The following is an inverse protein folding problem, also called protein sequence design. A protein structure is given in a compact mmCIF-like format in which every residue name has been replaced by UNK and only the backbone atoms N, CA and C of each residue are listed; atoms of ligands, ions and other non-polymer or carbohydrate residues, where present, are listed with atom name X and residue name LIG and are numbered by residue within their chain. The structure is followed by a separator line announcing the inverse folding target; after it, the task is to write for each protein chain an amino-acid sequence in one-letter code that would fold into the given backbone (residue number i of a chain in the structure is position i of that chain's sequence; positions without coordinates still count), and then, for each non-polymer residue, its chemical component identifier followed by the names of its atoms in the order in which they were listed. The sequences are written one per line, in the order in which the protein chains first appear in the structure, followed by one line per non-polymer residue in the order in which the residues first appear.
data_IF_681321832546
#
_entry.id   IF_681321832546
#
_cell.length_a   1.000
_cell.length_b   1.000
_cell.length_c   1.000
_cell.angle_alpha   90.00
_cell.angle_beta   90.00
_cell.angle_gamma   90.00
#
_symmetry.space_group_name_H-M   'P 1'
#
loop_
_entity.id
_entity.type
_entity.pdbx_description
1 polymer ?
#
# COMPACT_ATOMS: atom_id res chain seq x y z
N UNK A 1 -0.76 -18.01 -2.13
CA UNK A 1 -1.20 -17.24 -0.65
C UNK A 1 -1.91 -15.72 -0.67
N UNK A 2 -0.77 -15.02 -1.32
CA UNK A 2 -0.79 -13.86 -1.89
C UNK A 2 -2.27 -13.85 -2.91
N UNK A 3 -2.70 -14.36 -4.17
CA UNK A 3 -3.77 -14.72 -4.59
C UNK A 3 -4.93 -14.40 -3.97
N UNK A 4 -5.19 -15.68 -2.92
CA UNK A 4 -6.00 -15.32 -1.98
C UNK A 4 -6.69 -14.36 -1.03
N UNK A 5 -5.03 -13.83 -0.71
CA UNK A 5 -5.12 -12.12 -0.07
C UNK A 5 -5.60 -11.47 -0.71
N UNK A 6 -5.59 -11.07 -1.84
CA UNK A 6 -6.26 -10.22 -2.83
C UNK A 6 -7.17 -10.25 -3.65
N UNK A 7 -7.95 -11.65 -3.40
CA UNK A 7 -9.18 -11.78 -4.03
C UNK A 7 -10.30 -10.65 -3.00
N UNK A 8 -9.89 -10.27 -1.80
CA UNK A 8 -10.82 -9.73 -0.87
C UNK A 8 -10.75 -8.58 -1.27
N UNK A 9 -10.31 -7.68 -2.09
CA UNK A 9 -10.30 -6.82 -2.70
C UNK A 9 -11.79 -6.24 -3.64
N UNK A 10 -12.40 -7.56 -3.85
CA UNK A 10 -13.39 -7.77 -4.25
C UNK A 10 -14.83 -8.20 -3.44
N UNK A 11 -14.48 -8.35 -2.55
CA UNK A 11 -16.07 -8.13 -1.54
C UNK A 11 -16.70 -7.62 -1.60
N UNK A 12 -16.63 -6.07 -1.86
CA UNK A 12 -18.08 -5.59 -2.09
C UNK A 12 -18.83 -5.90 -3.36
N UNK A 13 -18.34 -6.52 -4.50
CA UNK A 13 -18.95 -7.06 -5.50
C UNK A 13 -19.91 -8.11 -4.96
N UNK A 14 -19.05 -9.09 -4.00
CA UNK A 14 -19.56 -10.26 -3.97
C UNK A 14 -20.79 -10.23 -2.40
N UNK A 15 -20.87 -9.05 -2.29
CA UNK A 15 -21.94 -8.32 -0.95
C UNK A 15 -22.84 -7.48 -2.01
N UNK A 16 -22.56 -7.39 -2.84
CA UNK A 16 -23.69 -6.80 -4.03
C UNK A 16 -24.40 -7.88 -4.07
N UNK A 17 -23.99 -8.79 -5.31
CA UNK A 17 -24.12 -10.00 -4.87
C UNK A 17 -25.42 -10.45 -4.34
N UNK A 18 -24.85 -10.89 -2.92
CA UNK A 18 -25.50 -11.47 -2.31
C UNK A 18 -26.56 -10.63 -1.44
N UNK A 19 -26.41 -9.22 -1.50
CA UNK A 19 -27.47 -9.21 -0.65
C UNK A 19 -28.10 -7.73 -1.86
N UNK A 20 -28.12 -7.41 -2.46
CA UNK A 20 -28.93 -6.22 -2.98
C UNK A 20 -28.86 -6.34 -4.52
N UNK A 21 -28.34 -7.33 -5.55
CA UNK A 21 -28.47 -7.44 -6.83
C UNK A 21 -29.48 -7.90 -7.18
N UNK A 22 -30.47 -8.83 -6.71
CA UNK A 22 -31.92 -9.26 -6.52
C UNK A 22 -32.68 -8.67 -5.91
N UNK A 23 -32.30 -7.84 -5.18
CA UNK A 23 -33.37 -6.55 -4.37
C UNK A 23 -33.85 -7.09 -2.78
N UNK A 24 -33.59 -8.50 -3.12
CA UNK A 24 -34.26 -9.55 -2.21
C UNK A 24 -33.87 -10.12 -1.12
N UNK A 25 -31.88 -9.64 -1.06
CA UNK A 25 -31.80 -10.00 0.00
C UNK A 25 -31.18 -8.66 0.99
N UNK A 26 -31.37 -8.94 2.37
CA UNK A 26 -30.70 -8.24 3.65
C UNK A 26 -29.61 -8.50 4.72
N UNK A 27 -29.38 -7.61 4.87
CA UNK A 27 -28.49 -7.67 5.84
C UNK A 27 -28.35 -6.60 6.58
N UNK A 28 -28.69 -7.26 7.99
CA UNK A 28 -29.28 -6.08 9.62
C UNK A 28 -28.01 -7.39 10.48
N UNK A 29 -27.66 -6.47 10.88
CA UNK A 29 -26.53 -6.37 12.41
C UNK A 29 -26.92 -7.86 12.70
N UNK A 30 -26.19 -9.18 12.96
CA UNK A 30 -26.57 -10.45 13.70
C UNK A 30 -27.73 -11.07 12.63
N UNK A 31 -28.32 -10.94 11.46
CA UNK A 31 -29.01 -11.57 11.12
C UNK A 31 -29.08 -11.43 9.02
N UNK A 32 -28.45 -12.63 8.83
CA UNK A 32 -28.69 -13.14 7.21
C UNK A 32 -29.69 -13.37 6.23
N UNK A 33 -30.61 -12.59 5.62
CA UNK A 33 -31.31 -13.05 4.73
C UNK A 33 -30.48 -13.02 3.58
N UNK A 34 -30.39 -14.51 2.74
CA UNK A 34 -29.50 -13.98 1.83
C UNK A 34 -30.51 -15.25 0.68
N UNK A 35 -30.48 -14.83 -0.42
CA UNK A 35 -31.59 -15.51 -1.55
C UNK A 35 -30.92 -16.45 -2.52
N UNK A 36 -30.92 -17.79 -2.30
CA UNK A 36 -30.25 -18.55 -3.52
C UNK A 36 -30.32 -18.16 -4.57
N UNK A 37 -30.30 -17.02 -4.88
CA UNK A 37 -30.45 -16.62 -6.20
C UNK A 37 -28.81 -15.52 -6.33
N UNK A 38 -29.13 -14.82 -5.40
CA UNK A 38 -28.03 -13.81 -5.04
C UNK A 38 -26.65 -14.84 -4.39
N UNK A 39 -26.66 -16.19 -3.61
CA UNK A 39 -25.77 -16.96 -3.23
C UNK A 39 -25.17 -17.52 -4.98
N UNK A 40 -25.68 -17.86 -5.97
CA UNK A 40 -25.32 -18.49 -7.06
C UNK A 40 -24.79 -17.70 -7.89
N UNK A 41 -24.81 -16.47 -7.37
CA UNK A 41 -24.39 -14.87 -8.66
C UNK A 41 -23.25 -15.19 -8.09
N UNK A 42 -22.74 -14.80 -6.63
CA UNK A 42 -21.77 -14.51 -5.64
C UNK A 42 -20.68 -15.58 -5.93
N UNK A 43 -21.18 -17.01 -5.93
CA UNK A 43 -20.72 -18.32 -6.05
C UNK A 43 -19.98 -18.18 -7.57
N UNK A 44 -20.84 -17.98 -8.54
CA UNK A 44 -20.08 -17.88 -10.20
C UNK A 44 -18.98 -16.55 -10.42
N UNK A 45 -19.49 -15.51 -10.07
CA UNK A 45 -18.05 -14.24 -9.82
C UNK A 45 -17.01 -14.74 -8.86
N UNK A 46 -17.10 -15.51 -8.14
CA UNK A 46 -16.13 -15.85 -7.26
C UNK A 46 -15.24 -16.75 -7.66
N UNK A 47 -15.78 -17.70 -8.54
CA UNK A 47 -15.02 -18.78 -9.53
C UNK A 47 -14.25 -17.98 -10.76
N UNK A 48 -14.99 -17.34 -11.33
CA UNK A 48 -14.55 -16.44 -12.78
C UNK A 48 -13.44 -15.69 -12.35
N UNK A 49 -13.10 -14.76 -10.61
CA UNK A 49 -12.14 -14.23 -10.10
C UNK A 49 -10.68 -15.16 -9.51
N UNK A 50 -11.26 -16.93 -9.77
CA UNK A 50 -10.43 -17.22 -9.59
C UNK A 50 -9.35 -18.07 -10.64
N UNK A 51 -10.02 -17.46 -11.79
CA UNK A 51 -9.68 -17.88 -13.10
C UNK A 51 -8.94 -16.38 -13.66
N UNK A 52 -9.53 -15.33 -13.00
CA UNK A 52 -8.99 -14.07 -14.46
C UNK A 52 -8.32 -12.99 -13.54
N UNK A 53 -7.84 -13.51 -12.20
CA UNK A 53 -6.98 -12.89 -11.26
C UNK A 53 -5.44 -13.28 -11.78
N UNK A 54 -5.03 -15.09 -11.38
CA UNK A 54 -3.81 -14.99 -11.57
C UNK A 54 -3.28 -14.89 -13.29
N UNK A 55 -4.19 -14.52 -13.92
CA UNK A 55 -3.73 -14.35 -15.59
C UNK A 55 -3.71 -12.76 -15.51
N UNK A 56 -4.14 -11.84 -15.51
CA UNK A 56 -3.74 -10.25 -15.37
C UNK A 56 -3.17 -9.90 -14.16
N UNK A 57 -2.56 -10.33 -12.93
CA UNK A 57 -1.66 -10.09 -12.55
C UNK A 57 -0.41 -9.84 -13.18
N UNK A 58 0.32 -10.79 -13.75
CA UNK A 58 1.38 -10.66 -14.39
C UNK A 58 1.41 -9.62 -15.90
N UNK A 59 0.24 -9.63 -16.43
CA UNK A 59 0.21 -8.46 -17.25
C UNK A 59 0.51 -7.05 -16.39
N UNK A 60 -0.12 -6.89 -15.42
CA UNK A 60 -0.16 -5.66 -14.54
C UNK A 60 1.90 -4.75 -14.09
N UNK A 61 2.08 -5.87 -13.77
CA UNK A 61 3.75 -5.78 -13.42
C UNK A 61 4.31 -5.33 -15.13
N UNK A 62 4.03 -6.05 -16.05
CA UNK A 62 5.02 -5.67 -17.80
C UNK A 62 4.26 -4.45 -18.01
N UNK A 63 3.54 -3.83 -17.92
CA UNK A 63 2.75 -2.62 -17.82
C UNK A 63 3.60 -1.54 -17.38
N UNK A 64 4.11 -2.00 -15.79
CA UNK A 64 4.63 -0.58 -15.43
C UNK A 64 6.42 -0.50 -15.46
N UNK A 65 6.13 -1.93 -15.83
CA UNK A 65 7.95 -2.25 -15.91
C UNK A 65 8.13 -2.59 -14.29
N UNK A 66 7.53 -3.27 -13.44
CA UNK A 66 8.05 -3.19 -12.37
C UNK A 66 8.32 -1.75 -11.59
N UNK A 67 8.01 -1.07 -12.06
CA UNK A 67 8.22 0.34 -11.40
C UNK A 67 6.82 1.13 -10.48
N UNK A 68 6.06 -0.24 -10.17
CA UNK A 68 4.94 0.05 -9.01
C UNK A 68 5.14 -1.30 -8.31
N UNK A 69 5.07 -1.64 -6.93
CA UNK A 69 5.30 -2.55 -6.37
C UNK A 69 4.01 -3.15 -6.01
N UNK A 70 2.61 -2.51 -6.21
CA UNK A 70 1.38 -3.00 -6.35
C UNK A 70 0.56 -3.26 -7.34
N UNK A 71 1.40 -4.53 -7.68
CA UNK A 71 1.01 -5.05 -9.13
C UNK A 71 -0.68 -5.41 -8.96
N UNK A 72 -1.51 -6.23 -7.68
CA UNK A 72 -2.51 -6.41 -7.72
C UNK A 72 -3.46 -5.55 -7.94
N UNK A 73 -3.55 -4.20 -7.77
CA UNK A 73 -4.08 -2.72 -7.30
C UNK A 73 -4.25 -2.65 -8.87
N UNK A 74 -3.54 -2.36 -9.57
CA UNK A 74 -3.40 -1.80 -11.10
C UNK A 74 -4.38 -2.91 -11.43
N UNK A 75 -4.44 -4.04 -11.85
CA UNK A 75 -4.85 -5.33 -12.33
C UNK A 75 -6.24 -4.72 -11.89
N UNK A 76 -6.84 -5.12 -10.77
CA UNK A 76 -8.07 -5.59 -9.86
C UNK A 76 -8.73 -4.01 -9.83
N UNK A 77 -8.20 -2.84 -10.19
CA UNK A 77 -9.14 -1.33 -10.44
C UNK A 77 -9.32 -1.42 -11.91
N UNK A 78 -8.73 -2.30 -12.81
CA UNK A 78 -9.19 -2.09 -14.71
C UNK A 78 -10.44 -3.05 -14.31
N UNK A 79 -10.34 -4.64 -13.94
CA UNK A 79 -11.37 -5.18 -13.84
C UNK A 79 -12.37 -4.96 -13.27
N UNK A 80 -11.99 -4.84 -12.09
CA UNK A 80 -13.31 -3.81 -11.12
C UNK A 80 -14.08 -2.52 -11.79
N UNK A 81 -13.26 -1.96 -12.76
CA UNK A 81 -13.94 -0.85 -13.53
C UNK A 81 -14.70 -1.28 -14.50
N UNK A 82 -14.03 -2.54 -15.41
CA UNK A 82 -15.34 -3.44 -16.58
C UNK A 82 -16.10 -4.08 -15.79
N UNK A 83 -16.44 -4.17 -14.65
CA UNK A 83 -16.97 -5.44 -14.08
C UNK A 83 -18.27 -4.16 -13.53
N UNK A 84 -17.62 -3.17 -12.63
CA UNK A 84 -19.05 -2.12 -12.32
C UNK A 84 -19.30 -1.18 -14.08
N UNK A 85 -18.72 -1.03 -14.97
CA UNK A 85 -19.67 -0.33 -15.71
C UNK A 85 -20.70 -1.11 -16.30
N UNK A 86 -20.00 -2.23 -16.39
CA UNK A 86 -20.82 -3.87 -17.38
C UNK A 86 -22.19 -3.95 -15.73
N UNK A 87 -22.34 -3.81 -14.86
CA UNK A 87 -23.21 -4.49 -14.35
C UNK A 87 -24.28 -3.16 -13.68
N UNK A 88 -23.59 -1.85 -13.56
CA UNK A 88 -24.26 -0.72 -13.52
C UNK A 88 -25.01 0.41 -14.45
N UNK A 89 -24.10 0.32 -15.29
CA UNK A 89 -23.96 1.25 -16.43
C UNK A 89 -24.80 0.83 -17.15
N UNK A 90 -23.63 -0.35 -17.84
CA UNK A 90 -24.35 -1.34 -19.48
C UNK A 90 -25.80 -1.87 -18.95
N UNK A 91 -26.00 -2.96 -17.69
CA UNK A 91 -27.34 -3.24 -17.67
C UNK A 91 -28.57 -2.32 -16.81
N UNK A 92 -28.22 -1.08 -16.51
CA UNK A 92 -29.06 0.10 -16.28
C UNK A 92 -29.44 -0.20 -14.92
N UNK A 93 -28.40 -0.95 -14.18
CA UNK A 93 -28.99 -1.39 -12.27
C UNK A 93 -28.47 -0.45 -11.38
N UNK A 94 -29.08 0.44 -10.67
CA UNK A 94 -28.92 0.81 -9.72
C UNK A 94 -27.46 0.62 -8.74
N UNK A 95 -26.59 1.19 -8.20
CA UNK A 95 -25.66 0.88 -7.70
C UNK A 95 -26.04 1.30 -5.97
N UNK A 96 -25.41 0.33 -5.21
CA UNK A 96 -25.47 0.79 -3.50
C UNK A 96 -25.46 1.80 -3.52
N UNK A 97 -25.80 2.84 -2.75
CA UNK A 97 -25.21 4.32 -2.68
C UNK A 97 -23.70 3.76 -1.25
N UNK A 98 -22.96 4.99 -2.02
CA UNK A 98 -21.68 4.41 -0.75
C UNK A 98 -22.08 4.98 0.28
N UNK A 99 -21.14 3.93 1.39
CA UNK A 99 -21.06 3.79 2.92
C UNK A 99 -21.19 5.57 3.39
N UNK A 100 -21.96 6.08 4.18
CA UNK A 100 -22.18 6.96 4.77
C UNK A 100 -21.08 7.66 5.67
N UNK A 101 -20.50 8.86 5.09
CA UNK A 101 -19.70 9.46 5.71
C UNK A 101 -19.62 9.51 7.29
N UNK A 102 -21.05 9.38 7.60
CA UNK A 102 -21.90 9.35 8.98
C UNK A 102 -21.56 8.04 9.96
N UNK A 103 -20.64 6.82 9.58
CA UNK A 103 -20.62 5.76 9.38
C UNK A 103 -19.95 5.87 10.75
N UNK A 104 -19.80 5.03 11.78
CA UNK A 104 -19.15 5.05 12.74
C UNK A 104 -17.74 4.62 12.73
N UNK A 105 -17.60 3.81 11.69
CA UNK A 105 -16.01 3.35 11.23
C UNK A 105 -14.60 4.34 10.76
N UNK A 106 -15.72 5.38 10.45
CA UNK A 106 -14.95 6.77 10.30
C UNK A 106 -14.82 7.71 11.06
N UNK A 107 -15.34 7.47 12.53
CA UNK A 107 -15.54 8.39 13.14
C UNK A 107 -13.70 8.56 13.69
N UNK A 108 -13.23 9.95 13.56
CA UNK A 108 -11.80 10.22 14.69
C UNK A 108 -11.78 9.33 15.89
N UNK A 109 -10.58 8.72 15.99
CA UNK A 109 -10.07 8.52 17.31
C UNK A 109 -10.32 9.83 18.19
N UNK A 110 -10.69 9.60 20.26
CA UNK A 110 -10.18 10.54 20.72
C UNK A 110 -8.72 10.14 21.03
N UNK A 111 -8.11 11.65 21.42
CA UNK A 111 -7.04 12.15 22.18
C UNK A 111 -6.23 10.93 22.49
N UNK A 112 -7.05 10.45 23.22
CA UNK A 112 -6.71 9.10 24.39
C UNK A 112 -6.40 7.92 23.17
N UNK A 113 -7.26 7.58 22.45
CA UNK A 113 -6.76 6.71 21.62
C UNK A 113 -5.97 6.76 20.40
N UNK A 114 -5.62 7.60 19.88
CA UNK A 114 -4.67 8.36 19.17
C UNK A 114 -3.10 8.15 19.43
N UNK A 115 -3.28 8.70 20.92
CA UNK A 115 -2.02 8.19 21.90
C UNK A 115 -1.86 6.73 21.64
N UNK A 116 -2.88 6.02 22.04
CA UNK A 116 -2.22 4.11 22.26
C UNK A 116 -2.46 3.85 21.37
N UNK A 117 -2.72 4.54 19.72
CA UNK A 117 -2.52 3.39 18.72
C UNK A 117 -1.04 4.17 18.16
N UNK A 118 -0.55 5.50 18.92
CA UNK A 118 1.11 5.61 18.45
C UNK A 118 1.69 4.84 18.99
N UNK A 119 1.35 4.94 20.47
CA UNK A 119 2.58 3.57 21.12
C UNK A 119 2.73 2.61 20.80
N UNK A 120 1.41 1.50 20.45
CA UNK A 120 0.97 0.53 19.91
C UNK A 120 2.08 0.23 18.74
N UNK A 121 2.11 1.31 17.78
CA UNK A 121 2.93 1.15 16.52
C UNK A 121 4.55 1.19 17.20
N UNK A 122 4.58 2.36 17.76
CA UNK A 122 5.78 2.38 17.88
C UNK A 122 6.68 1.65 18.63
N UNK A 123 6.07 0.77 19.53
CA UNK A 123 6.25 -0.88 19.94
C UNK A 123 6.83 -2.04 19.67
N UNK A 124 5.51 -1.93 18.08
CA UNK A 124 6.38 -3.22 17.22
C UNK A 124 7.14 -2.33 16.42
N UNK A 125 7.74 -0.89 16.28
CA UNK A 125 8.68 -0.71 15.55
C UNK A 125 10.03 -1.01 15.91
N UNK A 126 9.25 -0.54 17.22
CA UNK A 126 10.87 -0.84 17.88
C UNK A 126 11.60 -2.26 18.17
N UNK A 127 10.36 -3.17 18.60
CA UNK A 127 10.73 -4.80 18.52
C UNK A 127 10.59 -5.22 17.29
N UNK A 128 10.72 -4.66 16.08
CA UNK A 128 11.39 -5.07 14.99
C UNK A 128 12.82 -4.53 14.45
N UNK A 129 12.99 -3.82 14.84
CA UNK A 129 14.28 -2.95 14.59
C UNK A 129 15.28 -3.11 15.85
N UNK A 130 15.10 -3.80 17.15
CA UNK A 130 15.81 -4.16 18.05
C UNK A 130 16.23 -5.47 17.50
N UNK A 131 14.79 -6.58 17.58
CA UNK A 131 14.64 -7.76 16.71
C UNK A 131 15.73 -8.15 15.89
N UNK A 132 15.50 -7.56 14.62
CA UNK A 132 16.12 -7.40 13.23
C UNK A 132 17.85 -6.76 13.35
N UNK A 133 17.99 -6.38 14.53
CA UNK A 133 19.37 -5.50 14.36
C UNK A 133 20.05 -6.50 15.56
N UNK A 134 19.40 -7.40 16.99
CA UNK A 134 19.63 -8.84 17.45
C UNK A 134 20.41 -9.95 16.92
N UNK A 135 19.23 -10.21 15.64
CA UNK A 135 19.19 -11.21 14.59
C UNK A 135 20.65 -10.95 13.65
N UNK A 136 20.91 -9.85 13.67
CA UNK A 136 21.92 -9.16 12.49
C UNK A 136 23.55 -8.77 13.03
N UNK A 137 23.31 -9.90 14.38
CA UNK A 137 24.69 -10.04 14.69
C UNK A 137 24.80 -8.84 15.24
N UNK A 138 24.21 -7.34 15.78
CA UNK A 138 24.22 -6.37 16.72
C UNK A 138 24.68 -5.50 15.86
N UNK A 139 24.51 -5.35 14.52
CA UNK A 139 25.39 -4.61 13.38
C UNK A 139 23.94 -3.95 12.37
N UNK A 140 24.39 -2.75 12.23
CA UNK A 140 23.59 -2.19 10.89
C UNK A 140 24.12 -2.89 9.80
N UNK A 141 25.29 -3.61 9.56
CA UNK A 141 25.39 -3.94 8.29
C UNK A 141 24.42 -4.24 7.08
N UNK A 142 24.59 -4.43 6.17
CA UNK A 142 23.57 -4.88 5.26
C UNK A 142 22.37 -3.95 5.04
N UNK A 143 22.23 -3.17 6.23
CA UNK A 143 21.06 -2.67 6.04
C UNK A 143 21.45 -0.53 5.57
N UNK A 144 22.85 -0.07 6.02
CA UNK A 144 22.98 0.70 4.74
C UNK A 144 23.56 0.73 3.32
N UNK A 145 23.56 -0.76 2.73
CA UNK A 145 23.74 -1.27 1.65
C UNK A 145 22.00 -0.88 1.08
N UNK A 146 21.61 -1.56 1.78
CA UNK A 146 19.50 -1.49 1.05
C UNK A 146 19.20 -0.10 1.18
N UNK A 147 19.62 1.01 1.78
CA UNK A 147 19.38 2.23 1.72
C UNK A 147 19.85 2.87 0.45
N UNK A 148 20.81 2.32 -0.19
CA UNK A 148 21.33 2.59 -1.99
C UNK A 148 20.54 1.92 -2.79
N UNK A 149 19.68 1.02 -2.43
CA UNK A 149 19.25 0.01 -3.57
C UNK A 149 17.91 1.16 -4.18
N UNK A 150 18.46 0.67 -5.74
CA UNK A 150 16.65 1.46 -6.44
C UNK A 150 15.35 1.03 -6.10
N UNK A 151 15.01 -0.27 -5.50
CA UNK A 151 14.14 -1.03 -5.09
C UNK A 151 13.26 -1.26 -6.56
N UNK A 152 13.81 -1.39 -7.58
CA UNK A 152 13.39 -1.94 -8.40
C UNK A 152 13.50 -2.87 -8.63
N UNK A 153 12.13 -3.83 -9.11
CA UNK A 153 12.38 -5.65 -9.24
C UNK A 153 13.61 -6.37 -8.61
N UNK A 154 13.21 -5.65 -7.02
CA UNK A 154 14.31 -5.86 -5.82
C UNK A 154 13.30 -6.94 -4.61
N UNK A 155 13.82 -8.19 -4.03
CA UNK A 155 13.67 -9.02 -3.33
C UNK A 155 14.71 -8.33 -2.34
N UNK A 156 14.17 -7.94 -1.27
CA UNK A 156 15.19 -7.38 0.23
C UNK A 156 15.23 -8.30 0.69
N UNK A 157 14.27 -9.29 1.30
CA UNK A 157 14.60 -10.31 1.92
C UNK A 157 15.60 -11.54 1.26
N UNK A 158 15.77 -11.85 0.29
CA UNK A 158 16.57 -12.52 -1.22
C UNK A 158 18.04 -11.76 -0.69
N UNK A 159 18.27 -10.41 -1.06
CA UNK A 159 19.61 -9.88 -1.42
C UNK A 159 19.94 -9.54 -0.02
N UNK A 160 19.50 -9.18 1.28
CA UNK A 160 19.87 -8.36 2.48
C UNK A 160 19.46 -9.30 3.58
N UNK A 161 18.49 -10.02 3.65
CA UNK A 161 17.87 -11.26 4.36
C UNK A 161 16.83 -10.55 5.40
N UNK A 162 16.36 -11.38 6.21
CA UNK A 162 14.76 -11.05 6.96
C UNK A 162 15.62 -10.56 8.17
N UNK A 163 16.68 -10.70 8.59
CA UNK A 163 17.17 -9.51 9.89
C UNK A 163 17.20 -7.72 9.68
N UNK A 164 17.01 -7.83 8.14
CA UNK A 164 17.85 -6.27 7.50
C UNK A 164 16.44 -5.86 7.43
N UNK A 165 15.58 -6.85 6.67
CA UNK A 165 13.83 -6.28 6.57
C UNK A 165 13.10 -6.22 7.94
N UNK A 166 13.60 -6.47 9.12
CA UNK A 166 13.03 -6.84 10.41
C UNK A 166 13.56 -5.12 10.58
N UNK A 167 14.37 -4.76 11.14
CA UNK A 167 15.16 -3.21 10.69
C UNK A 167 14.91 -1.87 9.81
N UNK A 168 14.19 -2.20 8.50
CA UNK A 168 13.52 -2.00 7.56
C UNK A 168 12.10 -1.37 7.81
N UNK A 169 11.36 -2.39 8.51
CA UNK A 169 9.84 -2.12 9.12
C UNK A 169 10.29 -1.50 10.11
N UNK A 170 11.06 -1.52 10.85
CA UNK A 170 11.03 -0.39 12.48
C UNK A 170 11.55 0.34 11.87
N UNK A 171 11.85 1.30 10.88
CA UNK A 171 12.34 2.43 11.02
C UNK A 171 11.37 3.29 9.89
N UNK A 172 11.15 2.56 8.93
CA UNK A 172 10.09 2.55 7.66
C UNK A 172 8.79 3.11 8.16
N UNK A 173 8.33 2.27 9.22
CA UNK A 173 7.17 2.33 9.57
C UNK A 173 6.92 3.43 10.47
N UNK A 174 8.30 3.83 11.50
CA UNK A 174 8.30 4.82 12.41
C UNK A 174 7.81 6.40 11.74
N UNK A 175 8.98 6.17 10.54
CA UNK A 175 8.81 7.23 8.93
C UNK A 175 7.46 7.53 9.16
N UNK A 176 7.14 6.30 8.18
CA UNK A 176 5.47 6.72 8.00
C UNK A 176 4.48 6.90 9.45
N UNK A 177 4.37 6.35 10.11
CA UNK A 177 3.95 7.00 11.59
C UNK A 177 4.24 8.29 11.80
N UNK A 178 5.30 8.98 11.56
CA UNK A 178 5.34 10.13 11.86
C UNK A 178 4.87 11.24 10.91
N UNK A 179 4.85 10.73 9.42
CA UNK A 179 3.86 11.82 8.55
C UNK A 179 2.85 11.52 8.90
N UNK A 180 2.08 10.78 8.97
CA UNK A 180 1.02 10.38 9.72
C UNK A 180 0.74 11.31 10.25
N UNK A 181 1.07 11.98 12.02
CA UNK A 181 0.45 12.43 13.00
C UNK A 181 1.03 13.77 12.54
N UNK A 182 2.49 14.23 11.51
CA UNK A 182 2.48 15.46 10.82
C UNK A 182 1.32 16.11 9.77
N UNK A 183 1.05 15.25 9.31
CA UNK A 183 -0.43 15.46 8.37
C UNK A 183 -1.77 15.78 8.96
N UNK A 184 -1.92 14.76 10.03
CA UNK A 184 -3.06 15.27 10.78
C UNK A 184 -3.20 16.31 11.84
N UNK A 185 -1.63 16.60 12.49
CA UNK A 185 -1.16 18.02 12.77
C UNK A 185 -1.15 19.11 12.05
N UNK A 186 -1.01 19.65 11.01
CA UNK A 186 -0.28 20.23 10.11
C UNK A 186 -1.68 20.51 8.67
N UNK A 187 -2.58 20.02 8.98
CA UNK A 187 -3.39 19.60 7.92
C UNK A 187 -4.66 19.37 8.52
N UNK A 188 -6.03 20.12 7.82
CA UNK A 188 -7.17 20.04 8.22
C UNK A 188 -7.98 18.86 8.41
N UNK A 189 -8.05 18.18 9.38
CA UNK A 189 -8.79 16.57 8.90
C UNK A 189 -9.68 15.67 9.76
N UNK A 190 -9.54 14.65 9.48
CA UNK A 190 -10.56 13.40 10.02
C UNK A 190 -9.48 12.83 11.62
N UNK A 191 -8.19 12.99 11.44
CA UNK A 191 -7.17 12.42 12.08
C UNK A 191 -7.30 10.72 12.29
N UNK A 192 -6.83 10.13 13.26
CA UNK A 192 -6.75 8.95 13.43
C UNK A 192 -8.15 8.47 13.75
N UNK A 193 -8.34 6.87 12.78
CA UNK A 193 -9.73 6.41 12.51
C UNK A 193 -9.52 4.58 12.57
N UNK A 194 -10.16 3.96 12.52
CA UNK A 194 -10.03 2.40 12.54
C UNK A 194 -9.37 2.25 11.16
N UNK A 195 -10.02 2.31 10.25
CA UNK A 195 -9.34 2.00 8.62
C UNK A 195 -7.83 2.81 8.62
N UNK A 196 -7.66 3.79 9.05
CA UNK A 196 -5.78 4.42 9.41
C UNK A 196 -4.90 3.15 9.73
N UNK A 197 -5.01 2.18 11.28
CA UNK A 197 -4.39 1.18 11.58
C UNK A 197 -4.18 0.19 10.26
N UNK A 198 -5.37 -0.02 9.66
CA UNK A 198 -5.34 -0.80 8.47
C UNK A 198 -4.03 -0.47 7.42
N UNK A 199 -4.23 1.17 6.89
CA UNK A 199 -3.53 1.71 6.13
C UNK A 199 -2.00 1.81 6.73
N UNK A 200 -1.82 2.19 7.56
CA UNK A 200 0.01 1.36 8.50
C UNK A 200 0.56 0.55 8.21
N UNK A 201 -0.43 -0.64 8.51
CA UNK A 201 -0.10 -2.11 7.84
C UNK A 201 0.24 -2.66 6.64
N UNK A 202 -0.28 -1.94 5.49
CA UNK A 202 -0.38 -2.01 3.92
C UNK A 202 0.87 -1.20 4.02
N UNK A 203 0.99 0.22 4.16
CA UNK A 203 2.17 0.59 3.42
C UNK A 203 3.75 0.06 4.28
N UNK A 204 3.74 -1.05 4.89
CA UNK A 204 4.50 -2.10 5.32
C UNK A 204 4.64 -2.98 4.71
N UNK A 205 3.83 -3.61 4.10
CA UNK A 205 3.54 -5.05 3.50
C UNK A 205 4.79 -5.44 2.66
N UNK A 206 5.33 -4.12 1.71
CA UNK A 206 6.67 -3.95 0.71
C UNK A 206 7.54 -3.80 1.28
N UNK A 207 7.95 -3.46 2.43
CA UNK A 207 9.36 -3.08 2.67
C UNK A 207 10.31 -3.73 2.76
N UNK A 208 9.87 -5.38 2.47
CA UNK A 208 10.90 -6.24 2.40
C UNK A 208 11.31 -6.77 0.63
N UNK A 209 10.42 -6.11 0.06
CA UNK A 209 10.03 -5.88 -1.60
C UNK A 209 10.91 -4.55 -2.40
N UNK A 210 11.44 -3.75 -1.78
CA UNK A 210 12.15 -2.77 -2.50
C UNK A 210 11.91 -0.94 -1.46
N UNK A 211 10.84 -0.99 -0.69
CA UNK A 211 10.81 0.46 0.10
C UNK A 211 11.57 0.32 1.10
N UNK A 212 12.34 1.36 1.14
CA UNK A 212 13.48 2.23 2.66
C UNK A 212 12.88 3.59 2.52
N UNK A 213 13.47 3.79 3.73
CA UNK A 213 13.05 5.49 3.95
C UNK A 213 13.46 6.20 3.19
N UNK A 214 14.66 6.52 2.52
CA UNK A 214 15.29 7.48 1.30
C UNK A 214 14.53 7.31 -0.17
N UNK A 215 13.58 5.56 -0.47
CA UNK A 215 13.21 5.78 -1.72
C UNK A 215 11.88 6.13 -1.15
N UNK A 216 11.14 6.10 0.16
CA UNK A 216 9.56 6.83 -0.08
C UNK A 216 9.56 8.14 0.58
N UNK A 217 10.54 8.66 1.49
CA UNK A 217 9.69 9.86 1.62
C UNK A 217 10.01 11.26 0.41
N UNK A 218 10.28 11.13 -0.69
CA UNK A 218 10.01 11.76 -1.56
C UNK A 218 8.53 12.19 -2.14
N UNK A 219 7.91 10.91 -1.96
CA UNK A 219 6.49 10.33 -2.40
C UNK A 219 5.84 10.77 -1.21
N UNK A 220 6.16 11.00 -0.03
CA UNK A 220 5.42 11.69 0.85
C UNK A 220 5.17 13.05 1.44
N UNK A 221 6.31 13.54 0.79
CA UNK A 221 6.62 15.38 0.12
C UNK A 221 5.95 15.38 -0.99
N UNK A 222 5.63 14.88 -2.22
CA UNK A 222 4.63 15.18 -2.75
C UNK A 222 3.16 14.38 -2.82
N UNK A 223 2.81 14.38 -1.23
CA UNK A 223 1.47 14.78 -1.20
C UNK A 223 1.09 16.08 -0.45
N UNK A 224 2.00 16.42 0.40
CA UNK A 224 2.19 17.53 1.20
C UNK A 224 2.42 18.72 0.00
N UNK A 225 3.28 18.76 -0.66
CA UNK A 225 3.20 19.53 -1.86
C UNK A 225 1.93 20.12 -2.71
N UNK A 226 1.09 18.67 -2.93
CA UNK A 226 -0.62 18.69 -3.41
C UNK A 226 -1.12 19.52 -2.18
N UNK A 227 -1.02 19.59 -0.92
CA UNK A 227 -2.40 20.57 -0.15
C UNK A 227 -1.59 21.57 -0.39
N UNK A 228 -0.03 22.11 -0.28
CA UNK A 228 0.45 23.89 0.08
C UNK A 228 0.23 23.93 -1.34
N UNK A 229 0.16 23.29 -2.50
CA UNK A 229 -0.30 23.88 -3.86
C UNK A 229 -1.44 24.47 -3.71
N UNK A 230 -2.28 23.48 -3.74
CA UNK A 230 -3.75 24.01 -3.46
C UNK A 230 -3.89 24.66 -2.67
N UNK A 231 -3.46 25.03 -1.32
CA UNK A 231 -3.88 26.31 -0.57
C UNK A 231 -3.11 27.49 -1.04
N UNK A 232 -2.26 27.88 -1.74
CA UNK A 232 -2.15 28.75 -2.27
C UNK A 232 -2.56 29.41 -3.07
N UNK A 233 -3.02 28.23 -3.86
CA UNK A 233 -3.88 28.78 -5.08
C UNK A 233 -5.65 29.19 -4.68
N UNK A 234 -5.74 28.22 -4.24
CA UNK A 234 -7.26 28.48 -2.81
C UNK A 234 -7.32 30.04 -2.52
N UNK A 235 -6.28 30.64 -1.67
CA UNK A 235 -6.47 31.68 -1.09
C UNK A 235 -5.78 33.23 -1.96
N UNK A 236 -5.21 32.67 -3.36
CA UNK A 236 -4.67 33.64 -4.05
C UNK A 236 -6.50 34.52 -4.96
N UNK A 237 -7.66 32.87 -4.87
CA UNK A 237 -8.95 33.49 -5.47
C UNK A 237 -9.64 33.63 -3.78
N UNK A 238 -9.11 33.57 -2.91
CA UNK A 238 -10.43 34.20 -2.04
C UNK A 238 -11.19 32.93 -1.16
N UNK A 239 -10.75 31.85 -2.04
CA UNK A 239 -11.37 30.25 -1.51
C UNK A 239 -10.50 29.91 -0.25
N UNK A 240 -11.25 29.14 0.06
CA UNK A 240 -10.97 27.94 0.92
C UNK A 240 -10.59 26.54 1.20
N UNK A 241 -9.92 25.83 1.39
CA UNK A 241 -9.66 24.59 0.96
C UNK A 241 -10.35 23.49 1.87
N UNK A 242 -11.59 22.78 0.91
CA UNK A 242 -12.45 22.34 1.63
C UNK A 242 -12.06 20.48 1.72
N UNK A 243 -10.45 20.19 1.76
CA UNK A 243 -10.43 19.10 1.72
C UNK A 243 -8.97 18.63 2.75
N UNK A 244 -8.86 18.10 2.74
CA UNK A 244 -7.28 17.55 4.05
C UNK A 244 -7.00 16.32 3.48
N UNK A 245 -5.54 16.34 3.57
CA UNK A 245 -4.54 14.89 3.54
C UNK A 245 -4.88 13.84 4.85
N UNK A 246 -5.40 14.10 5.83
CA UNK A 246 -5.86 13.39 6.50
C UNK A 246 -7.21 12.74 6.48
N UNK A 247 -7.56 12.86 5.41
CA UNK A 247 -8.94 12.02 5.25
C UNK A 247 -8.76 10.31 4.64
N UNK A 248 -9.53 9.95 4.72
CA UNK A 248 -9.24 8.33 4.52
C UNK A 248 -8.75 7.82 2.91
N UNK A 249 -9.11 8.89 2.52
CA UNK A 249 -8.69 8.23 0.68
C UNK A 249 -7.81 9.13 0.84
N UNK A 250 -7.31 10.44 1.25
CA UNK A 250 -5.57 10.53 0.91
C UNK A 250 -4.66 9.70 1.87
N UNK A 251 -5.13 8.87 2.97
CA UNK A 251 -4.32 8.22 3.87
C UNK A 251 -3.92 6.94 3.00
N UNK A 252 -5.14 6.37 2.38
CA UNK A 252 -4.72 5.09 1.98
C UNK A 252 -4.57 5.42 0.51
N UNK A 253 -4.53 6.42 -0.03
CA UNK A 253 -3.78 7.01 -1.26
C UNK A 253 -2.42 7.10 -0.87
N UNK A 254 -1.92 7.09 -0.33
CA UNK A 254 -0.44 7.46 0.36
C UNK A 254 0.07 6.29 0.88
N UNK A 255 -0.36 5.46 1.30
CA UNK A 255 0.15 4.27 1.61
C UNK A 255 0.30 3.29 0.73
N UNK A 256 -0.12 3.37 -0.40
CA UNK A 256 -0.17 2.32 -1.44
C UNK A 256 0.91 3.44 -2.47
N UNK A 257 1.28 4.82 -2.54
CA UNK A 257 2.11 5.31 -3.24
C UNK A 257 3.23 5.05 -3.01
N UNK A 258 3.28 4.85 -1.90
CA UNK A 258 5.28 4.18 -1.51
C UNK A 258 5.06 2.90 -2.08
N UNK A 259 4.12 2.35 -2.98
CA UNK A 259 5.23 1.87 -4.33
C UNK A 259 5.44 1.94 -4.99
N UNK A 260 5.81 3.36 -5.41
CA UNK A 260 6.56 3.98 -6.27
C UNK A 260 8.06 4.43 -6.15
N UNK A 261 7.91 3.79 -5.26
CA UNK A 261 9.51 3.93 -4.40
C UNK A 261 10.87 3.53 -5.45
N UNK A 262 10.51 2.50 -6.55
CA UNK A 262 11.30 2.21 -7.78
C UNK A 262 11.57 3.60 -8.69
N UNK A 263 10.69 4.41 -8.76
CA UNK A 263 10.93 5.70 -9.37
C UNK A 263 11.86 6.20 -9.02
N UNK A 264 11.58 6.67 -7.46
CA UNK A 264 12.70 7.49 -6.63
C UNK A 264 14.31 6.60 -6.71
N UNK A 265 13.99 5.79 -6.89
CA UNK A 265 15.54 5.00 -6.89
C UNK A 265 16.63 4.91 -8.56
N UNK A 266 15.31 5.25 -8.86
CA UNK A 266 15.58 4.95 -10.55
C UNK A 266 15.99 6.26 -11.05
N UNK A 267 15.36 7.58 -11.23
CA UNK A 267 15.38 8.71 -11.55
C UNK A 267 15.08 9.89 -10.75
N UNK A 268 15.70 9.30 -9.02
CA UNK A 268 15.75 10.27 -8.08
C UNK A 268 14.31 10.98 -7.50
N UNK A 269 14.67 12.18 -6.38
CA UNK A 269 13.89 12.38 -5.54
C UNK A 269 12.98 13.57 -6.46
N UNK A 270 13.46 14.13 -7.56
CA UNK A 270 12.41 15.16 -8.00
C UNK A 270 11.58 14.45 -8.88
N UNK A 271 11.85 13.28 -9.34
CA UNK A 271 10.65 11.86 -9.84
C UNK A 271 10.10 11.71 -8.92
N UNK A 272 10.20 11.31 -7.82
CA UNK A 272 9.81 10.78 -6.84
C UNK A 272 8.87 12.12 -5.78
N UNK A 273 8.64 13.35 -6.04
CA UNK A 273 7.81 14.24 -5.50
C UNK A 273 6.90 14.76 -6.70
N UNK A 274 7.37 14.52 -7.65
CA UNK A 274 6.21 14.50 -8.97
C UNK A 274 5.43 13.16 -8.94
N UNK A 275 5.81 12.33 -8.76
CA UNK A 275 5.35 11.26 -8.88
C UNK A 275 3.81 11.17 -7.46
N UNK A 276 4.35 11.09 -6.06
CA UNK A 276 3.50 11.66 -5.26
C UNK A 276 2.41 13.02 -5.82
N UNK A 277 2.89 13.78 -6.21
CA UNK A 277 1.85 15.15 -6.35
C UNK A 277 1.01 14.29 -7.28
N UNK A 278 1.37 13.68 -8.37
CA UNK A 278 0.34 13.08 -9.57
C UNK A 278 -0.54 12.18 -8.84
N UNK A 279 -0.27 10.84 -7.88
CA UNK A 279 -0.83 10.44 -7.06
C UNK A 279 -2.03 10.68 -6.30
N UNK A 280 -1.33 11.90 -5.80
CA UNK A 280 -2.00 12.81 -4.68
C UNK A 280 -3.25 13.07 -5.60
N UNK A 281 -3.32 13.73 -6.53
CA UNK A 281 -3.98 14.42 -7.32
C UNK A 281 -5.50 14.01 -7.64
N UNK A 282 -4.73 12.41 -8.10
CA UNK A 282 -5.97 11.64 -8.52
C UNK A 282 -6.41 10.52 -7.83
N UNK A 283 -6.18 10.02 -6.26
CA UNK A 283 -6.38 9.21 -5.25
C UNK A 283 -7.71 9.18 -5.15
N UNK A 284 -8.66 10.39 -4.96
CA UNK A 284 -9.73 10.63 -4.26
C UNK A 284 -10.68 10.49 -5.90
N UNK A 285 -10.28 10.46 -7.03
CA UNK A 285 -11.23 10.43 -8.48
C UNK A 285 -10.99 8.72 -8.87
N UNK A 286 -9.93 7.81 -8.43
CA UNK A 286 -10.13 6.67 -9.26
C UNK A 286 -11.11 6.10 -8.68
N UNK A 287 -11.77 6.06 -7.37
CA UNK A 287 -12.38 5.43 -6.86
C UNK A 287 -13.98 5.23 -7.46
N UNK A 288 -14.38 6.28 -8.64
CA UNK A 288 -15.33 6.90 -8.98
C UNK A 288 -15.63 5.32 -9.92
N UNK A 289 -14.31 5.77 -10.97
CA UNK A 289 -14.31 4.44 -11.76
C UNK A 289 -14.55 3.31 -11.84
N UNK A 290 -14.35 2.85 -10.58
CA UNK A 290 -15.20 1.33 -10.02
C UNK A 290 -16.06 1.21 -9.23
N UNK A 291 -16.71 2.36 -9.00
CA UNK A 291 -17.80 2.82 -8.36
C UNK A 291 -17.79 2.47 -6.51
N UNK A 292 -16.27 2.80 -6.42
CA UNK A 292 -15.89 2.09 -4.80
C UNK A 292 -15.73 0.65 -4.55
N UNK A 293 -16.47 -0.34 -5.82
CA UNK A 293 -16.38 -1.49 -5.23
C UNK A 293 -15.01 -2.41 -5.27
N UNK A 294 -13.96 -1.58 -5.70
CA UNK A 294 -12.17 -2.24 -5.23
C UNK A 294 -11.83 -2.12 -3.98
N UNK A 295 -11.32 -2.36 -3.38
CA UNK A 295 -10.72 -2.34 -1.72
C UNK A 295 -9.26 -1.43 -2.24
N UNK A 296 -8.69 -1.97 -2.78
CA UNK A 296 -7.41 -1.41 -3.14
C UNK A 296 -7.44 -0.26 -4.27
N UNK A 297 -8.02 0.81 -3.86
CA UNK A 297 -7.76 1.72 -4.59
C UNK A 297 -6.76 2.17 -4.62
N UNK A 298 -6.07 2.40 -3.80
CA UNK A 298 -4.75 3.36 -3.85
C UNK A 298 -3.73 2.34 -4.34
N UNK A 299 -3.81 0.96 -4.56
CA UNK A 299 -3.02 0.72 -5.54
C UNK A 299 -3.58 0.70 -7.01
N UNK A 300 -4.62 0.72 -7.47
CA UNK A 300 -4.82 1.21 -8.88
C UNK A 300 -4.26 2.82 -8.94
N UNK A 301 -4.89 3.79 -8.13
CA UNK A 301 -4.09 5.18 -8.30
C UNK A 301 -2.61 4.96 -8.55
N UNK A 302 -1.88 4.34 -7.61
CA UNK A 302 -0.36 3.56 -8.10
C UNK A 302 0.02 3.50 -9.41
N UNK A 303 -0.66 2.52 -9.69
CA UNK A 303 -0.70 1.97 -10.82
C UNK A 303 -1.16 2.97 -12.40
N UNK A 304 -1.64 3.51 -12.00
CA UNK A 304 -2.15 4.43 -12.81
C UNK A 304 -0.85 5.91 -12.73
N UNK A 305 -0.71 6.08 -12.25
CA UNK A 305 0.37 7.12 -11.91
C UNK A 305 1.77 6.63 -12.48
N UNK A 306 2.14 5.33 -12.05
CA UNK A 306 3.47 4.92 -12.60
C UNK A 306 3.27 4.52 -14.78
N UNK A 307 1.83 4.16 -14.85
CA UNK A 307 1.56 4.13 -16.43
C UNK A 307 1.83 5.59 -17.04
N UNK A 308 1.38 6.54 -16.29
CA UNK A 308 1.43 8.32 -17.19
C UNK A 308 3.11 8.42 -16.70
N UNK A 309 3.34 8.64 -15.64
CA UNK A 309 5.00 8.65 -15.74
C UNK A 309 6.10 8.45 -16.11
N UNK A 310 5.99 6.90 -16.29
CA UNK A 310 7.34 6.12 -16.70
C UNK A 310 7.80 6.41 -18.05
N UNK A 311 6.42 6.89 -19.31
CA UNK A 311 7.11 7.06 -20.05
C UNK A 311 7.64 8.62 -20.37
N UNK A 312 7.05 9.71 -19.54
CA UNK A 312 7.95 10.57 -19.56
C UNK A 312 9.59 10.60 -18.91
N UNK A 313 9.44 10.15 -17.87
CA UNK A 313 10.46 9.41 -17.77
C UNK A 313 11.59 8.74 -18.15
N UNK A 314 11.00 8.03 -19.10
CA UNK A 314 12.34 7.23 -19.58
C UNK A 314 12.51 8.13 -21.16
N UNK A 315 11.43 9.08 -21.57
CA UNK A 315 12.23 9.99 -22.54
C UNK A 315 12.98 11.37 -22.11
N UNK A 316 12.95 11.67 -20.98
CA UNK A 316 13.59 12.84 -20.87
C UNK A 316 14.68 13.08 -19.68
N UNK A 317 14.61 11.59 -18.84
CA UNK A 317 15.63 11.00 -17.90
C UNK A 317 16.69 10.30 -17.89
N UNK A 318 17.36 10.28 -17.75
CA UNK A 318 18.96 8.98 -17.78
C UNK A 318 18.14 8.05 -16.35
N UNK A 319 18.11 7.13 -16.31
CA UNK A 319 17.96 5.88 -15.10
C UNK A 319 19.06 5.72 -14.35
N UNK A 320 19.07 5.63 -13.26
CA UNK A 320 20.32 5.09 -12.74
C UNK A 320 20.55 3.63 -12.66
N UNK A 321 21.58 3.25 -12.70
CA UNK A 321 22.09 1.63 -12.76
C UNK A 321 21.74 1.24 -11.58
N UNK A 322 21.33 -0.14 -11.58
CA UNK A 322 20.85 -1.41 -10.81
C UNK A 322 22.17 -1.67 -9.79
N UNK A 323 22.57 -1.67 -8.59
CA UNK A 323 23.67 -2.31 -7.66
C UNK A 323 23.82 -3.69 -8.11
N UNK A 324 24.59 -4.17 -8.85
CA UNK A 324 24.13 -5.92 -8.99
C UNK A 324 24.15 -6.66 -7.37
N UNK A 325 23.86 -7.93 -7.32
CA UNK A 325 23.21 -7.96 -5.93
C UNK A 325 24.90 -8.71 -5.47
N UNK A 326 25.11 -8.37 -3.90
CA UNK A 326 26.19 -9.04 -3.70
C UNK A 326 25.16 -9.90 -2.96
N UNK A 327 25.16 -11.66 -3.73
CA UNK A 327 24.75 -13.06 -3.14
C UNK A 327 25.31 -13.19 -2.18
N UNK A 328 24.44 -13.32 -0.87
CA UNK A 328 25.04 -13.74 0.12
C UNK A 328 24.73 -15.24 0.70
N UNK A 329 25.35 -15.57 -0.07
CA UNK A 329 25.63 -17.66 -0.12
C UNK A 329 24.92 -18.01 0.81
N UNK A 330 23.74 -18.74 1.02
CA UNK A 330 23.31 -19.36 2.07
C UNK A 330 24.46 -20.20 2.96
N UNK A 331 25.36 -20.57 2.00
CA UNK A 331 26.93 -21.21 2.98
C UNK A 331 26.76 -20.06 3.61
N UNK A 332 27.13 -18.56 3.70
CA UNK A 332 27.64 -17.92 4.51
C UNK A 332 26.62 -17.88 5.42
N UNK A 333 25.53 -17.82 5.10
CA UNK A 333 24.84 -17.70 6.66
C UNK A 333 24.99 -18.85 7.47
N UNK A 334 25.11 -20.21 7.10
CA UNK A 334 25.20 -21.41 7.54
C UNK A 334 26.67 -21.21 8.28
N UNK A 335 27.65 -20.99 7.65
CA UNK A 335 29.03 -20.62 8.49
C UNK A 335 28.93 -19.93 9.40
N UNK A 336 28.06 -18.69 9.49
CA UNK A 336 27.61 -17.33 10.82
C UNK A 336 27.25 -18.39 11.96
N UNK A 337 26.33 -19.35 11.34
CA UNK A 337 25.16 -19.84 12.72
C UNK A 337 26.20 -21.26 13.12
N UNK A 338 26.82 -21.88 12.02
CA UNK A 338 27.98 -22.40 12.82
C UNK A 338 29.15 -22.33 13.57
N UNK A 339 29.18 -20.75 13.63
CA UNK A 339 30.38 -20.12 14.39
C UNK A 339 29.84 -19.83 15.57
N UNK A 340 28.84 -19.58 16.02
CA UNK A 340 28.05 -19.01 17.03
C UNK A 340 27.17 -20.21 18.18
N UNK A 341 27.52 -21.48 17.35
CA UNK A 341 27.44 -22.48 18.38
C UNK A 341 28.81 -22.85 18.61
N UNK A 342 28.88 -23.07 20.27
CA UNK A 342 30.07 -23.21 20.69
C UNK A 342 30.04 -24.83 21.08
N UNK A 343 30.69 -25.55 19.87
CA UNK A 343 31.17 -27.10 19.69
C UNK A 343 32.12 -27.51 21.20
N UNK A 344 30.80 -27.88 22.31
CA UNK A 344 31.35 -28.54 23.21
C UNK A 344 32.41 -29.35 23.01
N UNK A 345 33.91 -29.21 23.27
CA UNK A 345 34.89 -29.95 22.79
C UNK A 345 34.53 -30.91 24.49
N UNK A 346 34.19 -31.99 24.62
CA UNK A 346 33.86 -32.74 25.23
C UNK A 346 35.95 -33.21 25.36
N UNK A 347 36.62 -33.07 26.30
CA UNK A 347 38.19 -33.66 26.64
C UNK A 347 37.80 -34.70 27.02
N UNK A 348 38.12 -35.80 26.42
CA UNK A 348 37.93 -37.46 27.10
C UNK A 348 39.30 -37.11 27.68
N UNK A 349 39.52 -37.48 29.01
CA UNK A 349 40.62 -37.77 29.40
C UNK A 349 40.57 -39.25 29.92
#
# INVERSE_FOLDING_TARGET
LHICMFSTSFSPFISEFLFRYTQRGSYQFGQLNLEPEGVVLALAFSLLLGFIIPAILPGAQAWHKGYNLYNGGLAFGFFGFFVFNFMYKTMGILSMGRISRNNEIYNRFGHSYQLYANLFFLLIFAFCFFWGWFLNGKTVHGYRQMLKDTGHCSDFSEKYGMPVCLMNIGIHGSLFLLYLNLTITFTNGAGFTGPTIGVILAALTFTAMGQHPLNVWPILVGYQCLYFVTMFFCRANGREITWALSTQAYLNGVAFATGLCPIVGRYGIRAGVLAGFMCASMCTATGALHGGFVLYNGGFTTGITALILLPILEHYCEARKELKPQTISWNSMIALVENLTPTGKEEKK
#
